data_IF_776568346688
#
_entry.id   IF_776568346688
#
_cell.length_a   1.000
_cell.length_b   1.000
_cell.length_c   1.000
_cell.angle_alpha   90.00
_cell.angle_beta   90.00
_cell.angle_gamma   90.00
#
_symmetry.space_group_name_H-M   'P 1'
#
loop_
_entity.id
_entity.type
_entity.pdbx_description
1 polymer ?
#
# COMPACT_ATOMS: atom_id res chain seq x y z
N UNK A 1 36.54 -41.06 -23.09
CA UNK A 1 35.70 -40.01 -23.18
C UNK A 1 34.25 -39.97 -22.36
N UNK A 2 34.48 -39.06 -21.14
CA UNK A 2 33.65 -39.56 -20.09
C UNK A 2 32.83 -38.23 -20.79
N UNK A 3 31.49 -38.45 -21.28
CA UNK A 3 30.60 -37.23 -20.89
C UNK A 3 30.58 -36.56 -20.03
N UNK A 4 30.47 -35.84 -19.21
CA UNK A 4 30.02 -35.46 -18.24
C UNK A 4 28.98 -34.57 -18.83
N UNK A 5 27.61 -34.51 -18.29
CA UNK A 5 26.51 -33.59 -18.26
C UNK A 5 26.87 -32.45 -17.03
N UNK A 6 26.92 -30.97 -17.65
CA UNK A 6 26.68 -30.21 -16.46
C UNK A 6 25.73 -30.18 -15.38
N UNK A 7 26.27 -29.36 -14.63
CA UNK A 7 25.58 -29.33 -13.67
C UNK A 7 24.19 -28.41 -13.83
N UNK A 8 23.41 -29.01 -13.54
CA UNK A 8 21.72 -28.53 -14.10
C UNK A 8 21.69 -27.42 -12.82
N UNK A 9 21.72 -26.26 -13.42
CA UNK A 9 21.62 -24.95 -12.62
C UNK A 9 20.06 -25.10 -11.62
N UNK A 10 19.86 -25.64 -11.11
CA UNK A 10 18.91 -25.82 -9.71
C UNK A 10 18.63 -24.50 -8.94
N UNK A 11 18.95 -23.35 -8.69
CA UNK A 11 18.85 -22.38 -8.34
C UNK A 11 17.75 -21.25 -8.20
N UNK A 12 17.22 -21.31 -9.29
CA UNK A 12 15.82 -20.70 -9.52
C UNK A 12 14.27 -21.28 -9.50
N UNK A 13 14.27 -22.07 -8.11
CA UNK A 13 12.92 -21.76 -7.76
C UNK A 13 13.03 -22.11 -6.26
N UNK A 14 13.75 -21.69 -5.24
CA UNK A 14 13.26 -22.04 -3.75
C UNK A 14 12.55 -19.94 -3.70
N UNK A 15 11.22 -20.46 -3.19
CA UNK A 15 10.54 -19.59 -2.08
C UNK A 15 11.56 -19.33 -1.27
N UNK A 16 12.29 -18.49 -1.24
CA UNK A 16 12.67 -18.00 0.15
C UNK A 16 11.78 -17.88 1.71
N UNK A 17 12.08 -18.24 2.72
CA UNK A 17 11.47 -18.39 3.47
C UNK A 17 11.57 -16.25 3.95
N UNK A 18 10.17 -15.79 3.84
CA UNK A 18 10.34 -14.35 3.55
C UNK A 18 11.42 -13.97 4.13
N UNK A 19 12.34 -13.52 3.55
CA UNK A 19 13.65 -12.89 3.67
C UNK A 19 13.51 -11.39 4.44
N UNK A 20 14.21 -10.72 5.04
CA UNK A 20 13.89 -9.64 5.45
C UNK A 20 13.61 -8.27 4.72
N UNK A 21 14.09 -8.32 3.40
CA UNK A 21 13.83 -7.54 2.30
C UNK A 21 12.50 -7.55 1.70
N UNK A 22 11.73 -8.74 1.91
CA UNK A 22 9.83 -8.69 1.37
C UNK A 22 9.13 -8.01 2.87
N UNK A 23 9.56 -8.57 4.03
CA UNK A 23 8.80 -8.23 5.22
C UNK A 23 8.72 -6.67 5.52
N UNK A 24 9.72 -5.87 5.36
CA UNK A 24 9.31 -4.57 5.36
C UNK A 24 7.78 -3.98 4.22
N UNK A 25 8.14 -4.37 3.21
CA UNK A 25 7.14 -4.71 1.58
C UNK A 25 5.82 -4.54 2.16
N UNK A 26 5.63 -5.71 2.51
CA UNK A 26 4.42 -6.63 3.30
C UNK A 26 3.56 -5.56 3.91
N UNK A 27 4.82 -5.21 5.22
CA UNK A 27 4.23 -4.98 6.44
C UNK A 27 3.47 -3.31 5.94
N UNK A 28 4.66 -2.77 5.16
CA UNK A 28 3.70 -1.33 4.77
C UNK A 28 2.53 -1.09 4.49
N UNK A 29 2.07 -2.51 4.10
CA UNK A 29 0.17 -2.09 3.74
C UNK A 29 -0.81 -2.22 4.80
N UNK A 30 -0.05 -2.72 6.14
CA UNK A 30 -0.78 -2.95 7.33
C UNK A 30 -1.00 -1.67 7.99
N UNK A 31 -2.08 -1.49 8.71
CA UNK A 31 -2.24 -0.25 8.90
C UNK A 31 -1.65 0.17 10.19
N UNK A 32 -0.88 1.61 9.85
CA UNK A 32 -0.12 2.71 10.81
C UNK A 32 0.55 1.96 11.89
N UNK A 33 0.20 1.01 12.31
CA UNK A 33 1.47 0.42 13.39
C UNK A 33 2.20 -0.56 12.51
N UNK A 34 1.37 -1.31 11.45
CA UNK A 34 2.25 -2.51 10.41
C UNK A 34 3.31 -1.62 9.44
N UNK A 35 2.90 -0.35 9.14
CA UNK A 35 3.57 0.77 8.01
C UNK A 35 4.52 1.24 9.39
N UNK A 36 4.69 1.48 10.43
CA UNK A 36 5.63 1.98 11.57
C UNK A 36 6.40 0.44 11.67
N UNK A 37 6.11 -0.95 12.00
CA UNK A 37 7.36 -1.79 11.63
C UNK A 37 8.13 -1.95 10.23
N UNK A 38 7.14 -1.64 9.22
CA UNK A 38 7.97 -1.77 8.03
C UNK A 38 8.83 -1.01 8.21
N UNK A 39 8.53 0.66 8.57
CA UNK A 39 9.97 1.58 8.56
C UNK A 39 11.34 1.16 9.55
N UNK A 40 10.91 0.44 10.62
CA UNK A 40 11.88 0.43 11.46
C UNK A 40 12.74 -0.86 10.63
N UNK A 41 11.99 -2.06 10.41
CA UNK A 41 12.59 -3.20 9.62
C UNK A 41 13.75 -2.81 8.92
N UNK A 42 13.22 -1.52 7.56
CA UNK A 42 13.74 -1.24 6.43
C UNK A 42 14.74 0.03 6.76
N UNK A 43 14.84 0.47 7.59
CA UNK A 43 16.03 1.40 8.19
C UNK A 43 16.73 0.21 8.60
N UNK A 44 16.49 -0.47 9.12
CA UNK A 44 18.02 -1.92 9.50
C UNK A 44 18.43 -2.15 8.63
N UNK A 45 17.32 -2.90 7.38
CA UNK A 45 18.35 -3.29 5.88
C UNK A 45 17.39 -2.40 4.89
N UNK A 46 18.16 -1.35 4.09
CA UNK A 46 17.25 -0.85 3.29
C UNK A 46 17.04 -2.02 1.96
N UNK A 47 16.10 -2.21 1.05
CA UNK A 47 15.99 -2.78 -0.08
C UNK A 47 15.12 -1.61 -0.74
N UNK A 48 15.31 -2.19 -2.35
CA UNK A 48 14.47 -1.23 -4.05
C UNK A 48 13.29 -1.58 -3.25
N UNK A 49 13.10 -3.02 -3.01
CA UNK A 49 11.45 -3.29 -3.14
C UNK A 49 10.88 -2.91 -1.62
N UNK A 50 11.41 -2.90 -0.62
CA UNK A 50 10.74 -2.65 0.35
C UNK A 50 10.49 -0.32 0.21
N UNK A 51 11.53 0.23 -0.41
CA UNK A 51 11.89 1.46 -0.66
C UNK A 51 10.33 1.98 -1.60
N UNK A 52 10.34 1.12 -2.45
CA UNK A 52 9.16 0.86 -3.40
C UNK A 52 7.74 0.96 -3.13
N UNK A 53 7.36 -0.14 -2.27
CA UNK A 53 6.37 -0.42 -1.16
C UNK A 53 5.48 0.91 -0.30
N UNK A 54 6.83 1.06 0.25
CA UNK A 54 6.72 1.99 1.43
C UNK A 54 6.61 3.90 1.02
N UNK A 55 7.06 3.93 -0.20
CA UNK A 55 6.56 4.92 -0.87
C UNK A 55 4.68 4.99 -1.64
N UNK A 56 4.49 4.03 -1.80
CA UNK A 56 3.11 3.20 -2.69
C UNK A 56 2.22 3.01 -1.22
N UNK A 57 2.48 2.68 -0.34
CA UNK A 57 1.84 2.41 0.64
C UNK A 57 1.75 3.81 1.62
N UNK A 58 2.77 4.30 1.82
CA UNK A 58 2.84 6.00 2.51
C UNK A 58 1.34 6.95 1.73
N UNK A 59 1.50 6.40 0.03
CA UNK A 59 0.55 7.70 -0.53
C UNK A 59 -0.73 7.04 -0.30
N UNK A 60 -0.87 5.75 -0.28
CA UNK A 60 -2.57 5.58 0.27
C UNK A 60 -3.19 5.52 1.59
N UNK A 61 -2.07 5.58 2.42
CA UNK A 61 -2.56 5.95 3.98
C UNK A 61 -2.92 7.25 4.13
N UNK A 62 -2.22 8.14 3.17
CA UNK A 62 -2.23 9.63 3.33
C UNK A 62 -3.84 9.79 2.76
N UNK A 63 -3.64 9.26 1.52
CA UNK A 63 -4.68 9.72 0.52
C UNK A 63 -6.38 8.83 1.51
N UNK A 64 -6.31 7.48 2.17
CA UNK A 64 -7.28 7.22 3.00
C UNK A 64 -7.69 8.23 3.77
N UNK A 65 -6.36 8.54 4.69
CA UNK A 65 -6.55 9.68 5.62
C UNK A 65 -7.60 10.63 5.36
N UNK A 66 -6.98 11.02 4.24
CA UNK A 66 -7.39 12.78 4.15
C UNK A 66 -9.03 12.04 3.50
N UNK A 67 -9.26 11.46 2.63
CA UNK A 67 -10.50 11.05 2.03
C UNK A 67 -11.46 10.51 3.28
N UNK A 68 -10.90 10.11 4.67
CA UNK A 68 -11.86 9.80 5.38
C UNK A 68 -12.08 10.97 5.99
N UNK A 69 -11.26 11.72 6.72
CA UNK A 69 -11.00 12.62 7.72
C UNK A 69 -11.83 13.60 7.22
N UNK A 70 -11.29 13.99 6.35
CA UNK A 70 -11.83 15.05 5.47
C UNK A 70 -13.31 15.23 4.99
N UNK A 71 -13.68 14.05 4.53
CA UNK A 71 -14.37 13.78 4.25
C UNK A 71 -16.20 14.29 5.40
N UNK A 72 -15.69 13.49 6.67
CA UNK A 72 -16.20 13.33 7.84
C UNK A 72 -16.18 14.68 8.42
N UNK A 73 -15.12 15.41 8.60
CA UNK A 73 -15.16 17.07 8.73
C UNK A 73 -16.49 18.16 7.67
N UNK A 74 -16.29 17.82 6.41
CA UNK A 74 -17.05 18.30 5.76
C UNK A 74 -18.68 17.83 6.16
N UNK A 75 -18.92 17.01 5.49
CA UNK A 75 -20.39 16.44 6.22
C UNK A 75 -20.95 16.77 7.22
N UNK A 76 -20.23 16.75 8.77
CA UNK A 76 -20.16 17.53 9.69
C UNK A 76 -20.43 18.75 9.90
N UNK A 77 -20.48 19.34 9.20
CA UNK A 77 -20.30 21.15 8.87
C UNK A 77 -21.43 20.82 8.41
N UNK A 78 -21.89 20.65 7.10
CA UNK A 78 -22.59 20.80 5.81
C UNK A 78 -24.16 20.05 6.73
N UNK A 79 -24.01 19.45 7.70
CA UNK A 79 -24.73 18.64 7.97
C UNK A 79 -25.35 19.23 9.46
N UNK A 80 -25.71 20.25 9.69
CA UNK A 80 -26.25 21.27 10.68
C UNK A 80 -26.91 21.88 10.69
N UNK A 81 -27.46 22.21 9.19
CA UNK A 81 -28.55 22.66 8.71
C UNK A 81 -29.57 20.80 8.58
N UNK A 82 -31.24 21.07 9.08
CA UNK A 82 -31.46 20.18 9.30
C UNK A 82 -32.37 19.16 7.93
N UNK A 83 -32.14 19.92 7.02
CA UNK A 83 -33.25 20.20 6.04
C UNK A 83 -31.68 19.37 5.02
N UNK A 84 -30.70 19.50 4.86
CA UNK A 84 -29.54 19.75 4.21
C UNK A 84 -29.23 18.42 4.57
N UNK A 85 -29.16 17.79 5.59
CA UNK A 85 -28.38 16.86 6.42
C UNK A 85 -29.24 15.42 5.99
N UNK A 86 -30.46 15.47 5.39
CA UNK A 86 -31.48 14.60 5.18
C UNK A 86 -30.96 14.23 3.63
N UNK A 87 -30.35 14.84 2.72
CA UNK A 87 -29.84 14.67 1.61
C UNK A 87 -28.33 14.69 1.61
N UNK A 88 -27.55 15.08 1.99
CA UNK A 88 -26.26 14.98 2.23
C UNK A 88 -25.96 13.19 3.09
N UNK A 89 -26.87 12.83 4.11
CA UNK A 89 -26.67 12.08 4.70
C UNK A 89 -27.13 11.12 3.99
N UNK A 90 -27.92 11.12 3.13
CA UNK A 90 -27.80 9.89 1.71
C UNK A 90 -26.98 9.58 0.84
N UNK A 91 -26.60 10.98 0.64
CA UNK A 91 -24.54 10.75 0.19
C UNK A 91 -23.74 10.01 0.99
N UNK A 92 -23.78 10.61 2.34
CA UNK A 92 -23.05 9.95 2.74
C UNK A 92 -22.57 8.58 3.14
N UNK A 93 -23.77 7.91 2.98
CA UNK A 93 -24.20 6.24 2.93
C UNK A 93 -23.74 6.08 2.02
N UNK A 94 -23.83 6.13 0.85
CA UNK A 94 -23.22 5.47 -0.21
C UNK A 94 -21.78 6.21 -0.25
N UNK A 95 -21.11 7.11 -0.30
CA UNK A 95 -20.34 7.68 -0.39
C UNK A 95 -19.34 7.01 0.82
N UNK A 96 -19.09 6.32 1.93
CA UNK A 96 -18.04 5.85 3.04
C UNK A 96 -17.54 4.67 2.56
N UNK A 97 -19.10 3.75 1.99
CA UNK A 97 -19.00 2.16 2.29
C UNK A 97 -17.98 2.13 0.70
N UNK A 98 -18.25 2.90 -0.10
CA UNK A 98 -17.84 3.19 -1.41
C UNK A 98 -16.64 3.42 -1.66
N UNK A 99 -16.05 4.44 -0.65
CA UNK A 99 -14.58 4.76 -0.43
C UNK A 99 -13.60 3.76 0.94
N UNK A 100 -14.20 3.21 1.11
CA UNK A 100 -13.69 2.23 1.93
C UNK A 100 -13.18 1.04 1.06
N UNK A 101 -14.68 0.68 0.28
CA UNK A 101 -14.12 -1.20 -0.48
C UNK A 101 -12.99 -0.61 -1.40
N UNK A 102 -13.41 0.44 -2.04
CA UNK A 102 -12.24 1.02 -3.06
C UNK A 102 -10.69 0.90 -2.45
N UNK A 103 -10.34 1.45 -1.32
CA UNK A 103 -9.29 1.65 -0.93
C UNK A 103 -9.14 0.81 0.13
N UNK A 104 -9.94 -0.45 0.71
CA UNK A 104 -9.05 -1.80 0.81
C UNK A 104 -8.67 -3.10 -0.97
N UNK A 105 -9.39 -2.10 -1.77
CA UNK A 105 -9.10 -3.51 -3.17
C UNK A 105 -7.54 -2.63 -3.14
N UNK A 106 -7.04 -1.25 -3.34
CA UNK A 106 -6.05 -0.83 -3.62
C UNK A 106 -4.68 -1.10 -2.30
N UNK A 107 -5.47 -1.46 -0.85
CA UNK A 107 -4.35 -1.93 -0.25
C UNK A 107 -4.02 -3.20 -0.60
N UNK A 108 -4.81 -4.17 -0.88
CA UNK A 108 -4.61 -5.52 -1.25
C UNK A 108 -4.21 -5.82 -2.69
N UNK A 109 -4.17 -5.39 -3.55
CA UNK A 109 -3.48 -5.02 -4.41
C UNK A 109 -1.92 -5.12 -4.56
N UNK A 110 -1.40 -3.60 -3.50
CA UNK A 110 -0.56 -3.21 -3.47
C UNK A 110 0.77 -4.71 -2.27
N UNK A 111 -0.47 -4.89 -1.89
CA UNK A 111 -0.10 -6.19 -0.86
C UNK A 111 0.51 -7.58 -1.40
N UNK A 112 -0.35 -7.72 -2.37
CA UNK A 112 -0.48 -8.84 -3.45
C UNK A 112 0.90 -8.64 -4.36
N UNK A 113 1.16 -7.35 -4.70
CA UNK A 113 2.88 -7.09 -5.25
C UNK A 113 3.84 -7.43 -4.58
N UNK A 114 3.54 -6.93 -3.25
CA UNK A 114 4.43 -6.18 -2.31
C UNK A 114 4.73 -8.30 -2.21
N UNK A 115 4.32 -9.32 -2.04
CA UNK A 115 4.11 -10.61 -1.62
C UNK A 115 4.58 -11.42 -2.42
N UNK A 116 4.39 -10.95 -3.93
CA UNK A 116 5.42 -11.57 -5.33
C UNK A 116 6.42 -10.75 -5.28
N UNK A 117 6.84 -9.90 -4.68
CA UNK A 117 8.20 -9.20 -4.97
C UNK A 117 8.37 -8.30 -5.90
N UNK A 118 7.06 -7.81 -6.06
CA UNK A 118 6.72 -6.87 -7.82
C UNK A 118 6.68 -5.07 -7.39
N UNK A 119 7.72 -4.86 -7.76
CA UNK A 119 7.72 -3.74 -7.83
C UNK A 119 6.47 -2.46 -8.89
N UNK A 120 5.30 -3.11 -8.43
CA UNK A 120 4.02 -3.23 -9.84
C UNK A 120 3.65 -1.60 -9.22
N UNK A 121 2.83 -0.54 -10.02
CA UNK A 121 2.22 0.31 -9.80
C UNK A 121 1.22 0.29 -9.37
N UNK A 122 0.20 1.01 -8.11
CA UNK A 122 -0.85 0.74 -8.30
C UNK A 122 -2.05 1.30 -9.45
N UNK A 123 -2.77 1.03 -10.51
CA UNK A 123 -3.72 1.74 -11.09
C UNK A 123 -4.21 3.23 -10.47
N UNK A 124 -4.49 3.91 -11.08
CA UNK A 124 -4.44 5.55 -11.37
C UNK A 124 -3.70 6.16 -10.59
N UNK A 125 -2.88 5.78 -9.09
CA UNK A 125 -2.68 6.41 -8.51
C UNK A 125 -0.90 6.00 -7.84
N UNK A 126 -0.52 4.80 -8.17
CA UNK A 126 0.76 4.62 -7.92
C UNK A 126 1.54 5.30 -8.42
N UNK A 127 2.03 5.39 -9.97
CA UNK A 127 2.94 6.58 -10.47
C UNK A 127 3.16 7.98 -9.84
N UNK A 128 1.92 8.38 -8.87
CA UNK A 128 2.01 9.84 -8.63
C UNK A 128 2.34 9.41 -7.12
N UNK A 129 2.17 8.50 -6.44
CA UNK A 129 3.24 8.38 -4.81
C UNK A 129 4.63 8.03 -5.29
N UNK A 130 4.80 7.03 -6.48
CA UNK A 130 6.44 7.10 -6.39
C UNK A 130 7.32 8.47 -6.30
N UNK A 131 6.26 9.29 -7.48
CA UNK A 131 6.94 10.86 -7.75
C UNK A 131 6.72 11.61 -6.52
N UNK A 132 5.84 11.70 -5.78
CA UNK A 132 5.52 12.51 -5.01
C UNK A 132 6.50 12.00 -3.48
N UNK A 133 6.76 10.45 -3.32
CA UNK A 133 7.83 10.04 -2.03
C UNK A 133 8.97 9.85 -3.30
N UNK A 134 9.35 10.29 -4.10
CA UNK A 134 10.01 10.05 -4.38
C UNK A 134 11.99 10.00 -3.96
N UNK A 135 12.02 11.23 -2.87
CA UNK A 135 13.36 11.30 -2.58
C UNK A 135 12.86 10.45 -0.45
N UNK A 136 11.49 9.99 -0.68
CA UNK A 136 11.31 9.25 0.78
C UNK A 136 12.30 7.89 0.85
N UNK A 137 12.77 7.72 1.66
CA UNK A 137 12.88 6.41 2.10
C UNK A 137 14.06 5.47 1.63
N UNK A 138 15.35 6.42 1.02
CA UNK A 138 16.14 6.12 0.20
C UNK A 138 17.38 6.20 1.49
#
# INVERSE_FOLDING_TARGET
MSTETPPSDTTANASAPLGGSSTAAILSYIPVIGFIIALILHNGQKTELGTYHLRQSLGLHLTAFVLFFGATIFFMIVGIIPLVNIVFGAIAMVYFPLLSLGSVVFFILGLISAAQGQQKPLPLVGGKYQSWFANSFA
#
